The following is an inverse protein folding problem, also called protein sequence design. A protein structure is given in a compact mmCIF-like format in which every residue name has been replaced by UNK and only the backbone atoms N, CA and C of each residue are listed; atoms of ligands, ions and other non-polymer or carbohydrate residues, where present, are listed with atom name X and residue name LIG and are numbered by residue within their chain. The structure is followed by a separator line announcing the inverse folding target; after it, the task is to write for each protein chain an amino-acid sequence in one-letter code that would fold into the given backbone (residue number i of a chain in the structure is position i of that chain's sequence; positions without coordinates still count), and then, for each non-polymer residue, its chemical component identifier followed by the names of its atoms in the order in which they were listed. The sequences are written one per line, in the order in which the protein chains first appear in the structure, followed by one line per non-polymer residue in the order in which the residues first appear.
data_IF_243598394951
#
_entry.id   IF_243598394951
#
_cell.length_a   1.000
_cell.length_b   1.000
_cell.length_c   1.000
_cell.angle_alpha   90.00
_cell.angle_beta   90.00
_cell.angle_gamma   90.00
#
_symmetry.space_group_name_H-M   'P 1'
#
loop_
_entity.id
_entity.type
_entity.pdbx_description
1 polymer ?
#
# COMPACT_ATOMS: atom_id res chain seq x y z
N UNK A 1 34.53 20.08 -13.91
CA UNK A 1 34.36 20.35 -15.22
C UNK A 1 33.04 19.64 -15.75
N UNK A 2 32.04 19.99 -16.17
CA UNK A 2 31.02 19.44 -16.85
C UNK A 2 31.28 19.09 -18.55
N UNK A 3 31.69 17.82 -19.04
CA UNK A 3 31.67 17.27 -20.16
C UNK A 3 30.41 17.61 -20.63
N UNK A 4 30.47 18.60 -21.86
CA UNK A 4 29.48 18.85 -23.18
C UNK A 4 29.21 17.44 -23.79
N UNK A 5 27.98 17.10 -23.69
CA UNK A 5 27.65 16.03 -24.38
C UNK A 5 27.58 15.99 -25.63
N UNK A 6 28.07 15.48 -26.44
CA UNK A 6 28.33 15.77 -28.28
C UNK A 6 26.87 15.06 -29.29
N UNK A 7 27.08 15.78 -30.23
CA UNK A 7 25.74 14.67 -30.75
C UNK A 7 26.35 13.99 -30.81
N UNK A 8 27.65 12.58 -31.41
CA UNK A 8 28.10 11.73 -30.85
C UNK A 8 27.75 11.14 -30.36
N UNK A 9 27.37 11.69 -28.80
CA UNK A 9 27.52 10.93 -27.29
C UNK A 9 25.57 10.70 -27.59
N UNK A 10 24.63 11.58 -28.13
CA UNK A 10 23.41 11.86 -28.04
C UNK A 10 23.22 10.48 -28.87
N UNK A 11 23.48 10.34 -30.25
CA UNK A 11 23.33 9.24 -31.24
C UNK A 11 23.75 8.19 -31.01
N UNK A 12 24.39 7.78 -29.99
CA UNK A 12 25.29 6.66 -29.30
C UNK A 12 23.83 6.17 -28.73
N UNK A 13 23.72 7.41 -27.96
CA UNK A 13 22.49 6.88 -26.38
C UNK A 13 20.99 6.89 -27.35
N UNK A 14 20.74 7.30 -28.18
CA UNK A 14 19.28 6.65 -28.99
C UNK A 14 19.20 5.60 -29.89
N UNK A 15 20.55 5.16 -30.27
CA UNK A 15 20.45 4.19 -30.74
C UNK A 15 20.65 3.03 -29.84
N UNK A 16 20.44 3.14 -28.75
CA UNK A 16 20.20 2.10 -27.63
C UNK A 16 18.72 2.08 -27.17
N UNK A 17 18.23 3.12 -27.21
CA UNK A 17 17.06 2.87 -26.92
C UNK A 17 15.75 1.51 -27.19
N UNK A 18 15.71 1.70 -28.63
CA UNK A 18 15.43 0.18 -29.37
C UNK A 18 15.55 -0.86 -28.39
N UNK A 19 16.70 -1.21 -27.89
CA UNK A 19 17.30 -1.99 -27.50
C UNK A 19 16.67 -2.42 -26.04
N UNK A 20 16.57 -1.48 -25.30
CA UNK A 20 15.58 -1.75 -24.27
C UNK A 20 14.74 -1.67 -24.25
N UNK A 21 13.96 -1.13 -25.19
CA UNK A 21 12.44 -1.25 -25.45
C UNK A 21 12.34 -3.02 -25.54
N UNK A 22 12.95 -3.62 -27.08
CA UNK A 22 13.02 -4.77 -26.95
C UNK A 22 13.43 -5.81 -25.52
N UNK A 23 14.37 -5.16 -25.18
CA UNK A 23 14.68 -6.17 -23.48
C UNK A 23 13.43 -6.43 -22.52
N UNK A 24 13.01 -5.05 -22.70
CA UNK A 24 11.76 -4.98 -21.54
C UNK A 24 10.64 -6.53 -22.06
N UNK A 25 10.36 -6.37 -23.48
CA UNK A 25 9.56 -7.28 -24.22
C UNK A 25 10.05 -8.44 -24.18
N UNK A 26 11.57 -9.18 -23.92
CA UNK A 26 11.58 -10.32 -23.91
C UNK A 26 11.46 -10.75 -22.45
N UNK A 27 12.03 -9.62 -21.47
CA UNK A 27 11.53 -9.90 -19.76
C UNK A 27 10.09 -10.32 -19.60
N UNK A 28 9.68 -10.22 -20.42
CA UNK A 28 8.33 -10.39 -20.29
C UNK A 28 7.95 -11.70 -21.48
N UNK A 29 8.39 -11.54 -22.27
CA UNK A 29 8.26 -13.04 -22.67
C UNK A 29 9.21 -14.45 -22.58
N UNK A 30 10.39 -14.52 -21.74
CA UNK A 30 10.81 -15.08 -20.94
C UNK A 30 10.91 -15.18 -19.08
N UNK A 31 9.95 -14.05 -18.86
CA UNK A 31 9.63 -14.14 -17.24
C UNK A 31 9.29 -15.52 -16.93
N UNK A 32 10.09 -16.03 -16.26
CA UNK A 32 10.29 -16.90 -15.02
C UNK A 32 8.41 -16.76 -14.67
N UNK A 33 7.23 -16.94 -14.77
CA UNK A 33 6.23 -17.24 -14.24
C UNK A 33 6.49 -18.09 -13.36
N UNK A 34 7.49 -17.88 -12.15
CA UNK A 34 7.70 -18.92 -10.97
C UNK A 34 6.22 -18.88 -10.75
N UNK A 35 5.31 -20.23 -11.22
CA UNK A 35 4.08 -20.65 -10.84
C UNK A 35 4.35 -20.88 -9.15
N UNK A 36 3.92 -19.86 -8.59
CA UNK A 36 3.49 -20.25 -7.35
C UNK A 36 2.99 -21.34 -6.77
N UNK A 37 3.37 -22.39 -6.05
CA UNK A 37 2.53 -23.16 -6.23
C UNK A 37 0.83 -23.15 -5.51
N UNK A 38 0.36 -23.24 -6.48
CA UNK A 38 -1.92 -23.86 -6.46
C UNK A 38 -2.32 -23.33 -5.42
N UNK A 39 -2.04 -22.41 -4.84
CA UNK A 39 -2.82 -21.96 -3.84
C UNK A 39 -2.66 -20.10 -3.41
N UNK A 40 -3.69 -19.35 -3.10
CA UNK A 40 -4.00 -18.08 -3.16
C UNK A 40 -3.00 -18.25 -1.59
N UNK A 41 -2.76 -16.31 -2.03
CA UNK A 41 -1.53 -15.84 -0.96
C UNK A 41 -2.57 -15.41 -0.29
N UNK A 42 -1.71 -15.56 1.39
CA UNK A 42 -2.52 -14.96 2.60
C UNK A 42 -1.71 -13.68 2.48
N UNK A 43 -2.39 -13.03 2.85
CA UNK A 43 -2.51 -11.49 3.22
C UNK A 43 -2.61 -11.13 4.35
N UNK A 44 -1.82 -10.04 4.85
CA UNK A 44 -1.75 -9.74 6.22
C UNK A 44 -1.58 -7.98 6.33
N UNK A 45 -2.69 -7.36 6.85
CA UNK A 45 -2.70 -5.77 6.60
C UNK A 45 -2.63 -5.61 8.45
N UNK A 46 -1.41 -5.12 8.52
CA UNK A 46 -1.49 -4.35 9.70
C UNK A 46 -1.13 -2.71 10.04
N UNK A 47 -1.79 -2.04 11.19
CA UNK A 47 -2.03 -1.00 11.13
C UNK A 47 -2.09 -0.34 12.23
N UNK A 48 -1.32 0.62 12.71
CA UNK A 48 -0.83 1.32 13.44
C UNK A 48 -1.55 2.55 13.51
N UNK A 49 -2.35 2.86 15.04
CA UNK A 49 -2.93 3.85 15.40
C UNK A 49 -1.92 5.37 16.07
N UNK A 50 -2.38 6.01 15.46
CA UNK A 50 -1.50 7.59 15.44
C UNK A 50 -0.01 7.96 15.31
N UNK A 51 0.70 6.46 14.38
CA UNK A 51 2.30 6.10 13.97
C UNK A 51 2.96 7.30 13.44
N UNK A 52 3.42 7.90 13.82
CA UNK A 52 4.52 8.98 13.39
C UNK A 52 5.83 8.27 12.82
N UNK A 53 5.87 8.80 11.71
CA UNK A 53 7.40 8.49 10.43
C UNK A 53 8.28 9.26 11.69
N UNK A 54 8.61 10.17 12.04
CA UNK A 54 9.43 11.40 12.83
C UNK A 54 9.95 10.41 14.18
N UNK A 55 8.92 9.18 14.25
CA UNK A 55 9.79 8.24 15.51
C UNK A 55 10.05 6.87 15.18
N UNK A 56 10.69 6.92 14.20
CA UNK A 56 10.54 5.61 13.61
C UNK A 56 12.45 5.29 12.91
N UNK A 57 13.06 4.43 13.09
CA UNK A 57 14.30 4.24 12.59
C UNK A 57 14.92 4.42 11.69
N UNK A 58 13.83 3.30 10.65
CA UNK A 58 13.94 3.64 9.04
C UNK A 58 13.79 5.08 8.53
N UNK A 59 13.11 5.90 9.49
CA UNK A 59 13.26 7.02 8.80
C UNK A 59 14.30 8.34 9.62
N UNK A 60 15.23 7.68 10.18
CA UNK A 60 16.18 8.39 10.78
C UNK A 60 16.47 9.02 11.80
N UNK A 61 15.04 7.82 12.79
CA UNK A 61 14.98 8.67 14.18
C UNK A 61 16.39 8.25 15.48
N UNK A 62 16.40 9.18 15.99
CA UNK A 62 18.25 8.83 16.82
C UNK A 62 18.04 7.53 17.41
N UNK A 63 16.68 7.28 18.07
CA UNK A 63 16.79 5.37 18.49
C UNK A 63 16.28 4.73 17.91
N UNK A 64 16.92 3.15 17.73
CA UNK A 64 16.49 1.84 16.89
C UNK A 64 14.96 1.68 17.75
N UNK A 65 14.02 2.32 17.61
CA UNK A 65 12.50 2.06 17.82
C UNK A 65 11.69 0.98 17.40
N UNK A 66 12.22 0.43 15.98
CA UNK A 66 11.59 -0.21 15.12
C UNK A 66 12.46 -1.35 14.53
N UNK A 67 13.40 -2.11 15.57
CA UNK A 67 13.95 -3.34 14.76
C UNK A 67 13.14 -4.44 13.73
N UNK A 68 11.69 -4.30 14.17
CA UNK A 68 11.28 -5.72 13.80
C UNK A 68 10.97 -5.05 12.28
N UNK A 69 10.32 -3.83 12.18
CA UNK A 69 10.13 -3.17 10.67
C UNK A 69 11.29 -2.84 9.90
N UNK A 70 12.45 -2.35 10.82
CA UNK A 70 13.99 -2.34 10.06
C UNK A 70 14.30 -3.19 9.32
N UNK A 71 13.76 -4.62 10.19
CA UNK A 71 14.45 -6.01 9.22
C UNK A 71 13.31 -6.14 8.20
N UNK A 72 12.34 -6.14 8.12
CA UNK A 72 10.77 -5.84 7.33
C UNK A 72 10.93 -5.17 6.14
N UNK A 73 11.28 -4.14 5.95
CA UNK A 73 11.84 -3.26 5.35
C UNK A 73 13.05 -3.51 4.67
N UNK A 74 13.99 -4.56 5.10
CA UNK A 74 15.02 -5.11 3.95
C UNK A 74 14.69 -6.26 2.67
N UNK A 75 13.51 -6.46 2.95
CA UNK A 75 12.66 -7.34 2.20
C UNK A 75 11.37 -6.93 1.23
N UNK A 76 11.14 -5.70 1.96
CA UNK A 76 10.23 -4.91 1.37
C UNK A 76 9.87 -3.90 0.36
N UNK A 77 8.86 -3.51 -0.22
CA UNK A 77 8.70 -2.25 -1.08
C UNK A 77 8.19 -1.12 0.28
N UNK A 78 9.35 -0.10 0.41
CA UNK A 78 8.59 0.80 1.02
C UNK A 78 8.24 2.41 0.30
N UNK A 79 7.65 2.63 0.52
CA UNK A 79 6.89 4.47 0.34
C UNK A 79 7.09 4.96 1.35
N UNK A 80 8.08 5.75 0.58
CA UNK A 80 8.80 7.12 1.34
C UNK A 80 7.74 8.24 1.71
N UNK A 81 6.25 8.40 0.23
CA UNK A 81 5.73 9.51 0.44
C UNK A 81 4.07 9.10 0.22
N UNK A 82 3.86 7.96 1.47
CA UNK A 82 2.61 7.51 1.69
C UNK A 82 1.53 8.90 2.28
N UNK A 83 0.55 9.13 2.16
CA UNK A 83 -0.22 9.58 2.78
C UNK A 83 -1.77 9.12 3.30
N UNK A 84 -2.08 8.95 4.95
CA UNK A 84 -3.17 9.09 5.03
C UNK A 84 -4.46 9.52 4.16
N UNK A 85 -5.54 8.84 4.09
CA UNK A 85 -6.72 8.88 3.65
C UNK A 85 -8.07 10.38 4.19
N UNK A 86 -7.26 10.20 5.34
CA UNK A 86 -8.56 10.83 6.52
C UNK A 86 -6.95 11.34 7.49
N UNK A 87 -7.44 13.13 7.78
CA UNK A 87 -6.58 13.52 9.39
C UNK A 87 -6.65 12.62 10.32
N UNK A 88 -8.09 11.87 11.20
CA UNK A 88 -8.12 11.21 11.82
C UNK A 88 -8.29 9.81 11.39
N UNK A 89 -8.72 8.94 12.90
CA UNK A 89 -8.52 7.52 13.01
C UNK A 89 -10.05 7.07 11.79
N UNK A 90 -11.27 7.34 12.30
CA UNK A 90 -12.40 7.33 11.76
C UNK A 90 -12.21 7.38 9.86
N UNK A 91 -12.08 8.57 9.34
CA UNK A 91 -11.70 9.09 8.37
C UNK A 91 -10.79 8.20 7.42
N UNK A 92 -9.53 8.04 7.97
CA UNK A 92 -8.21 7.40 7.40
C UNK A 92 -8.91 6.06 7.53
N UNK A 93 -9.03 4.90 8.35
CA UNK A 93 -9.41 3.93 8.26
C UNK A 93 -10.81 3.64 7.24
N UNK A 94 -11.82 4.42 7.51
CA UNK A 94 -12.77 4.15 6.25
C UNK A 94 -11.82 4.42 4.94
N UNK A 95 -11.36 4.97 4.61
CA UNK A 95 -10.30 5.69 3.54
C UNK A 95 -9.87 3.95 2.92
N UNK A 96 -9.24 3.87 3.99
CA UNK A 96 -8.36 2.37 3.76
C UNK A 96 -9.19 1.37 3.70
N UNK A 97 -10.19 0.51 4.22
CA UNK A 97 -10.87 -0.12 3.95
C UNK A 97 -11.87 -0.01 2.73
N UNK A 98 -12.30 0.78 2.02
CA UNK A 98 -13.00 1.04 0.73
C UNK A 98 -12.05 1.90 -0.49
N UNK A 99 -11.01 2.34 0.08
CA UNK A 99 -10.02 2.62 -1.18
C UNK A 99 -10.49 4.07 -1.78
N UNK A 100 -11.47 4.58 -1.40
CA UNK A 100 -12.11 6.19 -1.47
C UNK A 100 -11.70 7.49 -0.14
N UNK A 101 -12.06 8.10 -0.80
CA UNK A 101 -11.66 9.28 0.26
C UNK A 101 -12.93 9.41 0.86
N UNK A 102 -12.91 10.72 1.88
CA UNK A 102 -13.77 11.28 3.03
C UNK A 102 -15.04 11.39 2.26
N UNK A 103 -14.49 12.22 0.80
CA UNK A 103 -15.98 13.11 0.76
C UNK A 103 -16.57 11.73 -0.01
N UNK A 104 -16.28 10.89 -0.54
CA UNK A 104 -17.09 9.99 -0.96
C UNK A 104 -17.60 8.48 -0.09
N UNK A 105 -16.66 8.44 0.98
CA UNK A 105 -17.42 7.42 1.88
C UNK A 105 -18.40 7.77 3.79
N UNK A 106 -17.99 9.05 3.47
CA UNK A 106 -18.75 9.90 4.39
C UNK A 106 -18.89 9.95 5.88
N UNK A 107 -17.64 8.98 5.98
CA UNK A 107 -17.35 8.34 7.55
C UNK A 107 -16.62 9.67 7.91
N UNK A 108 -16.85 10.50 8.47
CA UNK A 108 -16.04 12.03 8.69
C UNK A 108 -15.90 12.15 10.49
N UNK A 109 -16.93 11.74 11.23
CA UNK A 109 -17.01 11.98 13.21
C UNK A 109 -16.47 10.55 13.28
N UNK A 110 -16.31 10.97 14.69
CA UNK A 110 -16.01 10.33 16.00
C UNK A 110 -17.13 8.81 16.06
N UNK A 111 -17.21 7.48 15.48
CA UNK A 111 -17.52 6.68 15.20
C UNK A 111 -18.84 6.64 14.02
N UNK A 112 -18.19 7.60 13.00
CA UNK A 112 -18.93 7.67 11.45
C UNK A 112 -19.36 6.50 10.89
N UNK A 113 -20.21 6.04 10.45
CA UNK A 113 -20.10 5.02 9.48
C UNK A 113 -20.03 5.19 8.39
N UNK A 114 -19.70 4.25 7.00
CA UNK A 114 -19.64 4.21 6.09
C UNK A 114 -20.99 4.71 5.01
N UNK A 115 -21.07 5.16 4.29
CA UNK A 115 -22.47 5.44 3.64
C UNK A 115 -22.44 3.65 3.13
N UNK A 116 -23.94 3.74 2.62
CA UNK A 116 -24.02 2.02 2.42
C UNK A 116 -24.04 1.68 1.39
N UNK A 117 -23.36 2.11 0.04
CA UNK A 117 -22.82 1.67 -1.21
C UNK A 117 -21.26 2.01 -0.79
N UNK A 118 -20.91 1.62 0.23
CA UNK A 118 -19.17 1.42 0.78
C UNK A 118 -19.35 -0.37 1.73
N UNK A 119 -20.35 -0.29 1.88
CA UNK A 119 -20.69 -1.87 2.80
C UNK A 119 -20.07 -2.60 1.93
N UNK A 120 -20.92 -2.83 0.79
CA UNK A 120 -20.33 -4.11 -0.07
C UNK A 120 -19.24 -4.10 -0.66
N UNK A 121 -18.77 -2.52 -0.54
CA UNK A 121 -17.32 -2.25 -1.84
C UNK A 121 -16.25 -1.19 -1.03
N UNK A 122 -16.01 -2.62 -0.45
CA UNK A 122 -14.65 -2.31 0.57
C UNK A 122 -13.28 -3.68 0.96
N UNK A 123 -12.23 -3.63 1.15
CA UNK A 123 -11.30 -4.57 0.99
C UNK A 123 -11.51 -6.74 1.09
N UNK A 124 -12.28 -6.16 2.43
CA UNK A 124 -12.83 -7.76 2.06
C UNK A 124 -13.42 -8.37 0.92
N UNK A 125 -14.76 -7.81 0.23
CA UNK A 125 -15.28 -7.88 -0.61
C UNK A 125 -13.97 -7.93 -1.84
N UNK A 126 -12.84 -7.39 -1.84
CA UNK A 126 -12.24 -7.30 -2.90
C UNK A 126 -11.28 -9.03 -3.00
N UNK A 127 -11.31 -9.23 -2.05
CA UNK A 127 -10.57 -10.94 -1.54
C UNK A 127 -11.77 -11.83 -1.31
N UNK A 128 -12.67 -11.64 -2.42
CA UNK A 128 -13.59 -12.63 -2.21
C UNK A 128 -13.30 -14.46 -1.72
N UNK A 129 -12.07 -14.66 -2.52
CA UNK A 129 -11.51 -16.42 -2.28
C UNK A 129 -10.98 -16.35 -1.19
N UNK A 130 -10.56 -15.59 -0.14
CA UNK A 130 -9.71 -15.16 1.00
C UNK A 130 -10.70 -15.75 2.07
N UNK A 131 -10.41 -16.65 3.27
CA UNK A 131 -10.70 -16.55 4.64
C UNK A 131 -10.42 -15.20 5.59
N UNK A 132 -11.21 -14.35 6.00
CA UNK A 132 -10.65 -12.89 6.18
C UNK A 132 -11.22 -13.13 7.90
N UNK A 133 -10.26 -12.51 8.49
CA UNK A 133 -10.86 -11.93 9.92
C UNK A 133 -9.67 -10.44 9.94
N UNK A 134 -10.76 -9.74 10.72
CA UNK A 134 -10.08 -8.16 11.39
C UNK A 134 -9.96 -8.22 12.85
N UNK A 135 -9.35 -7.38 13.53
CA UNK A 135 -9.73 -7.19 15.00
C UNK A 135 -9.09 -6.13 14.80
N UNK A 136 -9.16 -5.12 16.06
CA UNK A 136 -8.65 -3.63 15.86
C UNK A 136 -8.60 -3.76 17.91
N UNK A 137 -8.09 -2.87 18.17
CA UNK A 137 -8.14 -2.49 19.92
C UNK A 137 -8.53 -1.06 19.92
N UNK A 138 -8.43 -0.36 18.49
CA UNK A 138 -9.19 1.20 18.48
C UNK A 138 -10.48 1.32 18.73
N UNK A 139 -11.71 1.91 19.32
CA UNK A 139 -12.98 1.64 19.26
C UNK A 139 -13.41 2.46 17.90
N UNK A 140 -12.62 3.72 17.71
CA UNK A 140 -13.58 3.68 16.43
C UNK A 140 -13.58 3.40 15.12
N UNK A 141 -12.18 2.94 15.03
CA UNK A 141 -11.77 1.90 13.79
C UNK A 141 -13.01 0.25 14.06
N UNK A 142 -13.24 -0.24 15.11
CA UNK A 142 -14.42 -0.99 15.65
C UNK A 142 -15.64 -0.44 14.88
N UNK A 143 -15.83 0.11 15.49
CA UNK A 143 -17.22 0.96 14.13
C UNK A 143 -17.26 0.93 12.88
N UNK A 144 -16.28 0.86 12.32
CA UNK A 144 -15.94 0.55 11.22
C UNK A 144 -16.51 -1.24 10.93
N UNK A 145 -15.21 -1.77 11.50
CA UNK A 145 -15.54 -3.27 11.57
C UNK A 145 -16.89 -4.19 11.52
N UNK A 146 -17.17 -3.88 12.44
CA UNK A 146 -18.56 -3.87 13.24
C UNK A 146 -19.76 -3.83 12.16
N UNK A 147 -19.52 -2.89 11.68
CA UNK A 147 -20.15 -2.41 10.32
C UNK A 147 -20.09 -3.16 9.06
N UNK A 148 -18.81 -3.71 9.09
CA UNK A 148 -18.35 -4.76 7.47
C UNK A 148 -18.58 -5.88 8.05
N UNK A 149 -18.96 -6.05 9.34
CA UNK A 149 -18.86 -7.62 10.35
C UNK A 149 -19.69 -8.70 9.22
N UNK A 150 -20.35 -8.65 8.22
CA UNK A 150 -21.20 -9.40 7.31
C UNK A 150 -20.10 -9.93 5.75
N UNK A 151 -18.93 -8.81 5.84
CA UNK A 151 -17.96 -8.98 4.44
C UNK A 151 -16.86 -9.90 5.22
N UNK A 152 -16.54 -9.71 6.53
CA UNK A 152 -15.56 -10.51 7.06
C UNK A 152 -15.36 -11.82 7.41
#
# INVERSE_FOLDING_TARGET
MRSKSSRRDFLKLTSLLPFGLAASNLEKRFGVHLQQPGGQKNVLVIVFDAWSAYNVSLYGYGRNTTPNIDRLAERATVYHNHHAGGSFTTPGTASLLTGVLPWTHRAFESNGTLDEAFVTRNIFTAFQNHYSIAYTHNPWANTLLEQLRDEI
#
